data_IF_297920335695
#
_entry.id   IF_297920335695
#
_cell.length_a   1.000
_cell.length_b   1.000
_cell.length_c   1.000
_cell.angle_alpha   90.00
_cell.angle_beta   90.00
_cell.angle_gamma   90.00
#
_symmetry.space_group_name_H-M   'P 1'
#
loop_
_entity.id
_entity.type
_entity.pdbx_description
1 polymer ?
#
# COMPACT_ATOMS: atom_id res chain seq x y z
N UNK A 1 8.05 2.93 -11.26
CA UNK A 1 8.43 2.75 -10.11
C UNK A 1 7.70 1.39 -9.65
N UNK A 2 8.23 0.08 -9.41
CA UNK A 2 7.23 -0.76 -8.99
C UNK A 2 6.94 -1.17 -7.96
N UNK A 3 5.65 -1.31 -8.04
CA UNK A 3 4.68 -1.60 -6.83
C UNK A 3 5.29 -2.66 -5.78
N UNK A 4 6.15 -3.78 -6.48
CA UNK A 4 7.23 -4.86 -5.09
C UNK A 4 8.33 -4.17 -4.23
N UNK A 5 8.36 -2.78 -4.87
CA UNK A 5 9.55 -2.09 -4.21
C UNK A 5 8.96 -1.03 -3.24
N UNK A 6 7.46 -0.66 -3.50
CA UNK A 6 6.79 0.27 -2.29
C UNK A 6 6.69 -0.24 -0.93
N UNK A 7 7.18 0.29 0.03
CA UNK A 7 6.93 -0.31 1.29
C UNK A 7 7.04 0.97 2.47
N UNK A 8 6.39 0.32 3.66
CA UNK A 8 6.11 1.40 4.68
C UNK A 8 4.89 2.66 3.99
N UNK A 9 5.29 3.67 4.46
CA UNK A 9 3.92 4.53 4.66
C UNK A 9 3.54 4.86 3.12
N UNK A 10 4.83 4.79 1.79
CA UNK A 10 3.97 5.02 0.60
C UNK A 10 3.30 4.11 0.03
N UNK A 11 3.05 2.50 0.15
CA UNK A 11 2.78 1.64 0.90
C UNK A 11 1.51 2.03 0.77
N UNK A 12 1.13 1.96 2.34
CA UNK A 12 -0.05 2.88 3.01
C UNK A 12 -0.88 3.70 2.31
N UNK A 13 0.10 4.99 1.76
CA UNK A 13 -0.73 6.23 1.11
C UNK A 13 -1.40 5.49 0.12
N UNK A 14 -1.18 5.15 -0.92
CA UNK A 14 -1.75 4.14 -2.29
C UNK A 14 -2.97 3.92 -1.82
N UNK A 15 -2.87 2.83 -0.40
CA UNK A 15 -4.17 1.71 -0.17
C UNK A 15 -4.97 2.88 0.48
N UNK A 16 -4.32 3.86 1.08
CA UNK A 16 -5.33 4.88 1.62
C UNK A 16 -6.32 5.44 0.53
N UNK A 17 -5.60 5.54 -0.67
CA UNK A 17 -5.99 6.41 -1.98
C UNK A 17 -6.72 5.46 -2.49
N UNK A 18 -6.76 4.15 -3.13
CA UNK A 18 -7.85 2.93 -3.38
C UNK A 18 -8.63 2.80 -2.68
N UNK A 19 -8.68 2.92 -1.07
CA UNK A 19 -9.36 2.74 -0.31
C UNK A 19 -10.60 4.32 0.17
N UNK A 20 -10.62 5.32 -0.50
CA UNK A 20 -10.88 6.35 -0.51
C UNK A 20 -11.00 6.99 0.77
N UNK A 21 -9.72 6.86 1.55
CA UNK A 21 -10.04 7.28 3.25
C UNK A 21 -8.94 8.76 2.75
N UNK A 22 -9.19 9.46 3.42
CA UNK A 22 -8.55 11.51 3.54
C UNK A 22 -7.22 10.63 4.48
N UNK A 23 -6.06 10.71 3.52
CA UNK A 23 -4.78 10.57 4.35
C UNK A 23 -3.85 11.27 3.68
N UNK A 24 -2.85 11.27 4.72
CA UNK A 24 -1.51 12.17 4.84
C UNK A 24 -0.40 11.96 4.71
N UNK A 25 0.65 12.35 4.78
CA UNK A 25 1.83 12.06 5.28
C UNK A 25 2.40 12.67 5.99
N UNK A 26 2.82 12.26 7.37
CA UNK A 26 2.88 13.25 8.39
C UNK A 26 4.07 14.21 8.16
N UNK A 27 4.41 15.29 8.88
CA UNK A 27 5.61 15.90 9.10
C UNK A 27 6.63 15.34 9.42
N UNK A 28 6.85 14.11 10.02
CA UNK A 28 7.40 13.68 10.42
C UNK A 28 8.64 12.57 9.06
N UNK A 29 7.68 11.83 8.14
CA UNK A 29 7.75 11.48 7.06
C UNK A 29 8.42 12.17 5.91
N UNK A 30 7.87 13.28 6.31
CA UNK A 30 8.01 14.36 5.16
C UNK A 30 9.55 15.25 4.90
N UNK A 31 9.68 14.98 6.97
CA UNK A 31 11.06 15.58 7.02
C UNK A 31 12.16 14.38 7.16
N UNK A 32 12.23 13.11 6.97
CA UNK A 32 12.67 11.88 6.56
C UNK A 32 12.68 11.10 8.08
N UNK A 33 11.87 11.32 9.30
CA UNK A 33 11.97 10.67 10.08
C UNK A 33 10.95 9.43 9.46
N UNK A 34 11.16 7.92 10.21
CA UNK A 34 10.19 7.20 9.56
C UNK A 34 9.05 6.64 10.42
N UNK A 35 8.31 7.52 10.77
CA UNK A 35 6.99 7.69 11.66
C UNK A 35 6.16 7.99 10.39
N UNK A 36 4.78 6.72 10.11
CA UNK A 36 3.57 6.39 9.66
C UNK A 36 2.57 7.51 8.57
N UNK A 37 1.61 7.37 8.35
CA UNK A 37 0.43 8.14 7.69
C UNK A 37 -0.57 8.41 9.23
N UNK A 38 -0.24 9.72 9.33
CA UNK A 38 -1.73 10.58 9.92
C UNK A 38 -2.76 10.53 9.32
N UNK A 39 -4.24 9.95 9.69
CA UNK A 39 -5.25 10.32 9.62
C UNK A 39 -5.76 11.42 9.85
N UNK A 40 -6.07 12.54 8.48
CA UNK A 40 -7.17 12.91 9.32
C UNK A 40 -8.84 12.66 8.33
N UNK A 41 -9.30 11.79 8.85
CA UNK A 41 -10.85 11.59 8.29
C UNK A 41 -11.27 13.02 8.32
N UNK A 42 -12.43 13.51 7.74
CA UNK A 42 -13.29 14.68 7.49
C UNK A 42 -14.32 14.22 8.40
N UNK A 43 -14.55 14.87 9.66
CA UNK A 43 -15.56 15.38 10.29
C UNK A 43 -16.40 16.47 9.53
N UNK A 44 -18.06 16.94 9.15
CA UNK A 44 -18.12 18.02 8.43
C UNK A 44 -18.53 19.31 9.49
N UNK A 45 -17.86 19.43 10.18
CA UNK A 45 -18.35 20.17 11.25
C UNK A 45 -16.79 20.56 11.62
N UNK A 46 -15.58 20.15 11.97
CA UNK A 46 -14.38 20.83 12.29
C UNK A 46 -13.56 20.53 11.20
N UNK A 47 -13.04 19.77 10.10
CA UNK A 47 -11.98 20.07 9.53
C UNK A 47 -11.22 19.68 9.56
N UNK A 48 -11.13 18.38 11.12
CA UNK A 48 -9.37 17.58 11.22
C UNK A 48 -10.78 16.48 12.07
N UNK A 49 -10.13 15.22 11.68
CA UNK A 49 -10.28 14.30 12.66
C UNK A 49 -9.05 13.87 13.76
N UNK A 50 -9.36 12.94 14.94
CA UNK A 50 -8.22 12.43 15.68
C UNK A 50 -7.45 11.95 14.74
N UNK A 51 -6.24 12.45 15.42
CA UNK A 51 -4.93 11.71 14.49
C UNK A 51 -4.31 10.37 14.72
N UNK A 52 -5.10 9.78 14.20
CA UNK A 52 -5.21 8.07 13.86
C UNK A 52 -4.00 7.55 13.02
N UNK A 53 -3.33 7.13 13.41
CA UNK A 53 -2.15 6.24 12.30
C UNK A 53 -2.88 5.29 11.65
N UNK A 54 -3.12 4.57 10.36
CA UNK A 54 -2.82 3.72 9.17
C UNK A 54 -1.53 3.65 9.27
N UNK A 55 -1.41 2.28 9.13
CA UNK A 55 -0.50 1.26 8.62
C UNK A 55 -1.10 0.23 8.13
N UNK A 56 -2.00 -0.04 7.28
CA UNK A 56 -2.57 -1.32 6.91
C UNK A 56 -1.66 -2.08 6.29
N UNK A 57 -0.21 -1.90 6.27
CA UNK A 57 0.46 -2.77 5.47
C UNK A 57 1.67 -3.36 6.60
N UNK A 58 1.15 -2.71 8.03
CA UNK A 58 1.90 -3.43 9.33
C UNK A 58 1.22 -3.77 10.53
N UNK A 59 -0.17 -2.79 10.64
CA UNK A 59 -1.17 -3.48 11.64
C UNK A 59 -2.58 -3.65 10.92
N UNK A 60 -3.07 -5.11 11.94
CA UNK A 60 -3.80 -5.53 11.09
C UNK A 60 -5.56 -5.45 11.87
N UNK A 61 -5.47 -4.27 12.09
CA UNK A 61 -6.44 -3.69 12.54
C UNK A 61 -6.99 -3.03 11.72
N UNK A 62 -5.85 -2.27 10.85
CA UNK A 62 -6.41 -1.06 9.51
C UNK A 62 -6.28 -2.17 8.30
N UNK A 63 -5.34 -3.34 7.96
CA UNK A 63 -5.48 -3.72 6.81
C UNK A 63 -5.96 -5.23 6.89
N UNK A 64 -6.48 -5.51 8.07
CA UNK A 64 -7.28 -7.41 8.32
C UNK A 64 -8.68 -6.79 7.74
N UNK A 65 -9.42 -5.61 7.74
CA UNK A 65 -10.53 -5.11 7.29
C UNK A 65 -10.60 -5.15 5.51
N UNK A 66 -9.39 -4.19 5.15
CA UNK A 66 -9.40 -4.04 3.58
C UNK A 66 -8.91 -5.63 2.67
N UNK A 67 -8.73 -6.61 3.67
CA UNK A 67 -8.09 -8.19 3.40
C UNK A 67 -9.88 -8.70 2.96
N UNK A 68 -10.64 -8.92 3.86
CA UNK A 68 -11.81 -9.01 3.26
C UNK A 68 -12.63 -8.12 2.27
N UNK A 69 -12.71 -6.81 2.49
CA UNK A 69 -13.50 -5.82 1.91
C UNK A 69 -12.62 -5.91 0.57
N UNK A 70 -11.53 -6.44 0.33
CA UNK A 70 -11.26 -6.32 -1.60
C UNK A 70 -10.87 -7.94 -1.68
N UNK A 71 -11.58 -8.84 -0.96
CA UNK A 71 -10.95 -10.18 -1.12
C UNK A 71 -10.25 -11.03 -1.20
N UNK A 72 -9.15 -10.46 -0.35
CA UNK A 72 -7.51 -10.56 -0.63
C UNK A 72 -7.19 -12.00 -0.32
N UNK A 73 -6.47 -12.85 -0.95
CA UNK A 73 -6.41 -14.26 -0.95
C UNK A 73 -5.07 -13.79 -0.29
N UNK A 74 -4.69 -15.37 0.38
CA UNK A 74 -3.61 -14.74 1.33
C UNK A 74 -2.54 -16.29 1.26
N UNK A 75 -1.78 -16.84 0.35
CA UNK A 75 -1.05 -17.64 0.10
C UNK A 75 0.18 -18.11 1.02
N UNK A 76 0.21 -18.72 2.01
CA UNK A 76 0.74 -19.11 3.30
C UNK A 76 1.89 -20.54 2.45
N UNK A 77 1.07 -21.12 1.59
CA UNK A 77 2.10 -21.78 0.58
C UNK A 77 3.94 -22.00 0.75
N UNK A 78 4.53 -22.71 1.86
CA UNK A 78 5.72 -22.22 1.93
C UNK A 78 6.63 -23.04 1.01
N UNK A 79 5.98 -23.70 0.40
CA UNK A 79 6.86 -24.66 -1.22
C UNK A 79 6.70 -23.53 -2.67
N UNK A 80 5.70 -22.46 -2.62
CA UNK A 80 5.70 -21.65 -3.49
C UNK A 80 6.17 -20.51 -3.06
N UNK A 81 6.99 -19.67 -1.63
CA UNK A 81 7.65 -19.06 -1.23
C UNK A 81 9.04 -18.89 -1.53
N UNK A 82 9.72 -19.35 -2.49
CA UNK A 82 10.92 -19.26 -3.17
C UNK A 82 11.23 -17.83 -3.18
N UNK A 83 11.85 -17.49 -2.17
CA UNK A 83 12.62 -15.66 -1.53
C UNK A 83 11.29 -15.16 -0.97
N UNK A 84 10.22 -15.16 -1.26
CA UNK A 84 9.77 -14.04 -0.36
C UNK A 84 8.61 -14.61 0.63
N UNK A 85 8.76 -14.34 1.44
CA UNK A 85 7.76 -14.91 2.54
C UNK A 85 6.30 -15.30 2.67
N UNK A 86 6.17 -13.85 1.88
CA UNK A 86 4.27 -14.50 1.91
C UNK A 86 3.84 -14.10 0.35
N UNK A 87 2.80 -13.94 0.08
CA UNK A 87 2.20 -14.06 -1.36
C UNK A 87 0.61 -13.91 -0.97
N UNK A 88 0.07 -13.13 -1.79
CA UNK A 88 -0.99 -12.46 -1.80
C UNK A 88 -1.57 -12.63 -3.48
N UNK A 89 -2.97 -12.40 -3.42
CA UNK A 89 -3.22 -12.51 -4.80
C UNK A 89 -4.74 -11.62 -3.96
N UNK A 90 -5.06 -10.73 -5.62
CA UNK A 90 -6.54 -10.16 -6.16
C UNK A 90 -6.95 -10.16 -7.35
N UNK A 91 -8.34 -10.52 -7.32
CA UNK A 91 -9.20 -10.90 -8.83
C UNK A 91 -9.05 -9.86 -9.05
N UNK A 92 -8.79 -9.42 -10.21
CA UNK A 92 -9.48 -8.49 -11.24
C UNK A 92 -10.74 -8.43 -11.70
N UNK A 93 -11.24 -7.07 -11.58
CA UNK A 93 -12.89 -6.97 -11.92
C UNK A 93 -13.33 -7.70 -13.16
N UNK A 94 -13.57 -8.60 -14.04
CA UNK A 94 -14.32 -9.02 -14.62
C UNK A 94 -14.81 -8.97 -15.65
N UNK A 95 -14.42 -8.69 -16.65
CA UNK A 95 -15.54 -9.07 -17.79
C UNK A 95 -15.71 -10.08 -18.79
N UNK A 96 -17.01 -10.34 -18.59
CA UNK A 96 -17.35 -11.49 -19.50
C UNK A 96 -16.82 -11.87 -20.83
N UNK A 97 -15.69 -13.17 -20.63
CA UNK A 97 -15.47 -13.75 -21.74
C UNK A 97 -14.01 -13.45 -21.08
N UNK A 98 -13.31 -13.39 -20.48
CA UNK A 98 -11.95 -13.22 -19.94
C UNK A 98 -11.55 -14.52 -19.28
N UNK A 99 -10.30 -15.23 -18.88
CA UNK A 99 -9.62 -15.71 -17.91
C UNK A 99 -9.56 -15.26 -16.73
N UNK A 100 -9.39 -15.47 -15.50
CA UNK A 100 -9.48 -15.02 -14.25
C UNK A 100 -7.89 -14.47 -14.41
N UNK A 101 -7.70 -13.06 -14.45
CA UNK A 101 -6.40 -12.18 -14.14
C UNK A 101 -6.15 -11.71 -12.48
N UNK A 102 -4.82 -12.47 -12.14
CA UNK A 102 -5.01 -11.75 -10.82
C UNK A 102 -3.77 -11.16 -10.43
N UNK A 103 -3.81 -10.29 -9.63
CA UNK A 103 -2.79 -9.34 -9.42
C UNK A 103 -1.94 -10.16 -8.44
N UNK A 104 -0.86 -9.87 -8.05
CA UNK A 104 0.00 -10.78 -6.85
C UNK A 104 0.90 -9.61 -6.30
N UNK A 105 1.00 -10.25 -5.03
CA UNK A 105 1.56 -8.93 -4.33
C UNK A 105 2.54 -9.89 -3.87
N UNK A 106 3.89 -9.28 -3.25
CA UNK A 106 4.94 -10.53 -2.89
C UNK A 106 5.39 -9.74 -1.69
N UNK A 107 5.87 -10.15 -0.28
CA UNK A 107 6.05 -9.36 0.99
C UNK A 107 6.81 -9.89 2.12
N UNK A 108 7.72 -9.31 2.87
CA UNK A 108 8.40 -10.40 3.97
C UNK A 108 6.64 -10.45 4.77
N UNK A 109 5.81 -9.78 4.77
CA UNK A 109 4.72 -10.20 5.87
C UNK A 109 3.50 -10.40 5.07
N UNK A 110 2.53 -10.89 5.72
CA UNK A 110 0.99 -11.38 5.01
C UNK A 110 0.35 -9.91 4.44
N UNK A 111 0.38 -8.69 5.68
CA UNK A 111 -0.13 -7.70 5.31
C UNK A 111 1.00 -7.06 4.03
N UNK A 112 1.89 -6.95 3.77
CA UNK A 112 2.98 -6.48 3.18
C UNK A 112 2.37 -6.91 1.87
N UNK A 113 2.72 -7.82 1.33
CA UNK A 113 2.36 -9.02 0.46
C UNK A 113 0.51 -8.71 0.07
N UNK A 114 -0.42 -8.34 0.48
CA UNK A 114 -1.60 -7.84 0.79
C UNK A 114 -1.81 -6.76 -0.05
N UNK A 115 -1.63 -5.56 1.02
CA UNK A 115 -1.12 -4.19 0.04
C UNK A 115 -1.04 -4.16 -1.18
N UNK A 116 0.30 -4.49 -1.45
CA UNK A 116 1.04 -4.37 -2.66
C UNK A 116 0.15 -5.28 -3.85
N UNK A 117 -0.54 -6.64 -3.61
CA UNK A 117 -1.60 -7.10 -4.75
C UNK A 117 -2.54 -6.42 -4.62
N UNK A 118 -2.95 -5.84 -3.65
CA UNK A 118 -4.48 -4.45 -3.87
C UNK A 118 -3.76 -3.48 -4.62
N UNK A 119 -3.01 -2.81 -4.33
CA UNK A 119 -2.10 -1.73 -5.31
C UNK A 119 -2.03 -2.51 -6.71
N UNK A 120 -1.03 -3.28 -7.18
CA UNK A 120 -1.08 -3.42 -8.21
C UNK A 120 -2.60 -4.28 -8.90
N UNK A 121 -3.48 -4.46 -8.34
CA UNK A 121 -4.71 -4.78 -9.11
C UNK A 121 -5.53 -3.44 -9.20
N UNK A 122 -5.19 -2.18 -8.68
CA UNK A 122 -5.56 -0.88 -9.60
C UNK A 122 -4.60 -0.42 -10.18
N UNK A 123 -3.19 -0.67 -9.49
CA UNK A 123 -2.14 0.22 -10.99
C UNK A 123 -1.58 -0.73 -11.83
N UNK A 124 -1.61 -1.52 -12.00
CA UNK A 124 -0.39 -2.56 -11.95
C UNK A 124 0.71 -3.09 -11.40
N UNK A 125 1.40 -3.94 -12.18
CA UNK A 125 2.44 -3.88 -11.50
C UNK A 125 3.80 -2.89 -11.27
N UNK A 126 3.82 -1.86 -12.06
CA UNK A 126 4.43 -0.27 -12.34
C UNK A 126 3.19 0.58 -12.14
N UNK A 127 3.57 1.45 -11.23
CA UNK A 127 2.79 2.52 -11.29
C UNK A 127 2.36 3.31 -12.16
N UNK A 128 1.48 3.82 -12.81
CA UNK A 128 1.43 4.94 -13.64
C UNK A 128 2.62 6.24 -13.64
N UNK A 129 2.69 6.74 -14.29
CA UNK A 129 3.60 8.29 -14.27
C UNK A 129 2.89 9.48 -13.76
N UNK A 130 1.63 9.56 -13.55
CA UNK A 130 1.17 10.53 -12.81
C UNK A 130 1.04 10.03 -11.28
N UNK A 131 0.50 9.11 -10.76
CA UNK A 131 1.13 8.45 -9.81
C UNK A 131 2.13 8.65 -9.23
N UNK A 132 3.32 8.64 -10.00
CA UNK A 132 4.53 8.70 -9.15
C UNK A 132 4.59 10.47 -9.12
N UNK A 133 4.36 10.99 -9.86
CA UNK A 133 4.21 12.55 -9.99
C UNK A 133 3.80 12.81 -8.58
N UNK A 134 2.40 12.24 -8.90
CA UNK A 134 1.55 12.67 -7.21
C UNK A 134 2.14 12.38 -6.25
N UNK A 135 3.16 11.20 -5.94
CA UNK A 135 4.22 11.00 -4.37
C UNK A 135 5.30 11.64 -4.27
N UNK A 136 5.75 12.01 -5.92
CA UNK A 136 6.48 13.08 -5.49
C UNK A 136 6.78 14.33 -4.63
N UNK A 137 5.14 14.83 -5.21
CA UNK A 137 4.81 16.11 -4.33
C UNK A 137 4.26 16.13 -3.20
N UNK A 138 3.37 15.19 -3.00
CA UNK A 138 2.90 14.76 -1.42
C UNK A 138 4.09 14.33 -0.66
N UNK A 139 5.74 14.12 -1.25
CA UNK A 139 6.45 13.55 -0.31
C UNK A 139 8.05 14.82 -0.05
N UNK A 140 7.20 15.79 -0.98
CA UNK A 140 8.16 17.29 -1.02
C UNK A 140 9.32 17.00 -2.22
N UNK A 141 9.23 18.03 -3.21
CA UNK A 141 10.48 18.48 -4.35
C UNK A 141 11.95 17.81 -3.35
N UNK A 142 12.66 16.77 -2.97
CA UNK A 142 13.82 16.66 -2.51
C UNK A 142 13.61 15.23 -1.29
N UNK A 143 12.39 14.86 -1.45
CA UNK A 143 13.01 13.24 -0.54
C UNK A 143 12.93 12.29 -1.82
N UNK A 144 14.38 11.53 -1.43
CA UNK A 144 14.48 10.43 -2.63
C UNK A 144 13.71 9.05 -2.49
N UNK A 145 13.35 8.97 -3.52
CA UNK A 145 12.05 7.75 -3.68
C UNK A 145 13.01 6.24 -3.63
N UNK A 146 14.63 6.30 -2.86
CA UNK A 146 15.62 4.95 -2.94
C UNK A 146 16.61 5.35 -2.54
N UNK A 147 16.63 4.71 -1.25
CA UNK A 147 17.80 3.97 -1.09
C UNK A 147 17.88 2.98 0.01
N UNK A 148 17.42 1.65 -0.43
CA UNK A 148 16.84 0.64 0.54
C UNK A 148 18.55 0.39 1.63
N UNK A 149 18.27 0.88 3.09
CA UNK A 149 19.15 0.67 4.06
C UNK A 149 19.53 -1.20 4.06
N UNK A 150 20.35 -1.49 3.55
CA UNK A 150 21.59 -2.60 3.41
C UNK A 150 21.53 -2.42 5.25
N UNK A 151 21.07 -3.45 5.75
CA UNK A 151 21.44 -3.84 7.33
C UNK A 151 22.55 -4.54 7.33
N UNK A 152 23.66 -4.41 7.79
CA UNK A 152 24.82 -5.20 8.17
C UNK A 152 24.41 -4.69 10.14
#
# INVERSE_FOLDING_TARGET
MQVAEIAGPLLDLLVARIDRVDAVLSDAYASGSRSAITFYGRSEEDGFLDGRTYCPSEHWGDGGPLIDKYHIDLDQNKARAEQVRCRALVDKVRRPGELFERSVGFGPTPLKAAMRALVASVYGDALPDDVISWLKTVMGEGASLGEGLHVS
#
